data_IF_473765780525
#
_entry.id   IF_473765780525
#
_cell.length_a   1.000
_cell.length_b   1.000
_cell.length_c   1.000
_cell.angle_alpha   90.00
_cell.angle_beta   90.00
_cell.angle_gamma   90.00
#
_symmetry.space_group_name_H-M   'P 1'
#
loop_
_entity.id
_entity.type
_entity.pdbx_description
1 polymer ?
#
# COMPACT_ATOMS: atom_id res chain seq x y z
N UNK A 1 10.11 -12.17 -13.51
CA UNK A 1 9.55 -12.38 -12.06
C UNK A 1 9.97 -11.09 -11.22
N UNK A 2 11.00 -10.00 -11.79
CA UNK A 2 10.89 -8.80 -11.31
C UNK A 2 10.39 -7.33 -12.70
N UNK A 3 10.87 -8.09 -13.30
CA UNK A 3 10.62 -6.28 -14.44
C UNK A 3 9.17 -6.63 -14.58
N UNK A 4 8.46 -7.26 -14.63
CA UNK A 4 7.05 -7.38 -14.35
C UNK A 4 6.32 -6.47 -13.04
N UNK A 5 6.98 -6.42 -11.82
CA UNK A 5 6.01 -6.06 -11.03
C UNK A 5 7.17 -4.07 -11.36
N UNK A 6 8.26 -4.32 -11.34
CA UNK A 6 8.11 -2.78 -11.68
C UNK A 6 7.61 -2.34 -12.74
N UNK A 7 7.22 -2.84 -13.91
CA UNK A 7 6.82 -2.48 -15.11
C UNK A 7 4.76 -1.94 -14.29
N UNK A 8 4.52 -3.28 -13.64
CA UNK A 8 3.18 -3.06 -12.53
C UNK A 8 3.44 -1.51 -11.84
N UNK A 9 4.29 -0.73 -11.23
CA UNK A 9 4.83 0.05 -10.63
C UNK A 9 4.99 1.28 -11.35
N UNK A 10 4.87 1.23 -12.52
CA UNK A 10 5.31 2.41 -13.58
C UNK A 10 3.28 2.56 -14.12
N UNK A 11 2.59 2.07 -13.44
CA UNK A 11 1.16 2.11 -13.69
C UNK A 11 0.74 2.54 -12.86
N UNK A 12 1.40 2.90 -11.49
CA UNK A 12 1.08 3.80 -10.21
C UNK A 12 1.78 5.17 -10.00
N UNK A 13 0.87 6.03 -10.72
CA UNK A 13 1.51 7.36 -10.31
C UNK A 13 2.23 7.95 -9.27
N UNK A 14 1.52 6.56 -8.21
CA UNK A 14 2.24 7.36 -6.86
C UNK A 14 3.13 7.20 -6.21
N UNK A 15 4.36 7.61 -6.49
CA UNK A 15 5.58 7.22 -6.55
C UNK A 15 5.90 7.54 -4.84
N UNK A 16 4.94 8.33 -4.03
CA UNK A 16 5.15 8.76 -2.62
C UNK A 16 4.59 7.44 -1.64
N UNK A 17 3.88 6.79 -1.97
CA UNK A 17 2.72 5.81 -1.60
C UNK A 17 4.28 4.63 -1.43
N UNK A 18 4.71 4.19 -2.86
CA UNK A 18 5.94 3.31 -2.60
C UNK A 18 7.47 3.65 -1.51
N UNK A 19 7.77 5.00 -1.92
CA UNK A 19 8.51 5.32 -1.52
C UNK A 19 8.88 4.97 0.23
N UNK A 20 7.46 5.68 0.76
CA UNK A 20 7.09 5.31 2.29
C UNK A 20 7.15 3.72 2.89
N UNK A 21 7.07 2.78 2.09
CA UNK A 21 6.49 1.44 2.43
C UNK A 21 7.38 0.36 2.16
N UNK A 22 8.34 0.81 1.28
CA UNK A 22 9.43 -0.02 0.57
C UNK A 22 10.67 0.22 2.22
N UNK A 23 10.18 1.25 2.17
CA UNK A 23 11.91 1.94 3.13
C UNK A 23 12.63 2.76 2.76
N UNK A 24 12.77 2.57 1.54
CA UNK A 24 13.55 2.85 0.08
C UNK A 24 13.22 4.26 -0.13
N UNK A 25 14.63 5.39 -0.07
CA UNK A 25 14.50 7.03 0.20
C UNK A 25 14.27 6.82 -1.41
N UNK A 26 13.41 8.29 -1.61
CA UNK A 26 13.34 8.37 -2.98
C UNK A 26 14.46 8.67 -4.53
N UNK A 27 15.76 8.85 -3.17
CA UNK A 27 17.10 8.75 -3.99
C UNK A 27 17.24 7.27 -4.23
N UNK A 28 16.89 6.60 -3.60
CA UNK A 28 17.40 4.75 -3.88
C UNK A 28 15.93 4.35 -4.73
N UNK A 29 14.87 5.19 -5.10
CA UNK A 29 14.09 4.51 -5.79
C UNK A 29 14.54 5.05 -7.19
N UNK A 30 15.10 6.62 -7.57
CA UNK A 30 15.61 6.88 -8.35
C UNK A 30 16.74 6.03 -8.97
N UNK A 31 17.75 6.02 -7.90
CA UNK A 31 19.05 5.12 -8.11
C UNK A 31 18.57 3.76 -9.15
N UNK A 32 17.66 2.98 -8.44
CA UNK A 32 17.31 1.99 -8.65
C UNK A 32 16.22 1.86 -9.82
N UNK A 33 15.87 2.79 -10.47
CA UNK A 33 15.01 2.82 -12.04
C UNK A 33 16.21 2.81 -13.08
N UNK A 34 17.17 3.75 -12.46
CA UNK A 34 18.89 3.86 -13.46
C UNK A 34 19.31 2.82 -13.66
N UNK A 35 19.38 1.53 -12.56
CA UNK A 35 20.22 0.67 -12.08
C UNK A 35 19.29 -0.67 -11.72
N UNK A 36 18.57 -1.26 -12.30
CA UNK A 36 17.24 -2.38 -11.85
C UNK A 36 18.07 -3.39 -10.53
N UNK A 37 18.16 -3.21 -9.60
CA UNK A 37 18.60 -4.49 -8.07
C UNK A 37 17.18 -4.90 -8.15
N UNK A 38 17.18 -6.30 -7.81
CA UNK A 38 16.31 -6.98 -7.12
C UNK A 38 16.00 -6.61 -5.69
N UNK A 39 14.49 -6.06 -5.14
CA UNK A 39 14.13 -6.18 -3.81
C UNK A 39 14.19 -7.51 -3.68
N UNK A 40 14.70 -7.03 -1.50
CA UNK A 40 15.22 -7.93 -0.75
C UNK A 40 13.44 -8.48 -0.48
N UNK A 41 13.54 -9.84 -0.08
CA UNK A 41 12.41 -10.95 -0.10
C UNK A 41 11.35 -9.73 1.30
N UNK A 42 11.84 -9.04 2.47
CA UNK A 42 11.25 -8.34 3.07
C UNK A 42 10.74 -7.09 2.43
N UNK A 43 11.07 -6.38 1.31
CA UNK A 43 11.10 -5.31 0.41
C UNK A 43 9.95 -6.28 -0.46
N UNK A 44 9.68 -6.89 -0.80
CA UNK A 44 9.13 -8.05 -2.08
C UNK A 44 7.56 -8.55 -0.81
N UNK A 45 7.41 -8.88 0.08
CA UNK A 45 6.69 -8.78 1.14
C UNK A 45 5.93 -7.80 1.61
N UNK A 46 6.79 -6.71 1.98
CA UNK A 46 6.06 -5.22 1.89
C UNK A 46 5.36 -4.49 1.09
N UNK A 47 5.85 -4.82 0.32
CA UNK A 47 4.90 -4.10 -1.23
C UNK A 47 3.96 -5.27 -1.54
N UNK A 48 3.74 -6.39 -1.64
CA UNK A 48 2.80 -7.03 -1.65
C UNK A 48 1.80 -6.73 -0.68
N UNK A 49 1.75 -6.70 0.48
CA UNK A 49 0.95 -6.26 1.62
C UNK A 49 0.54 -5.04 1.46
N UNK A 50 0.73 -4.02 0.61
CA UNK A 50 0.03 -3.03 0.15
C UNK A 50 -0.83 -3.21 -0.89
N UNK A 51 -0.12 -3.34 -2.00
CA UNK A 51 -1.08 -3.91 -3.17
C UNK A 51 -2.26 -4.56 -2.90
N UNK A 52 -2.27 -5.54 -2.01
CA UNK A 52 -3.61 -6.34 -1.45
C UNK A 52 -4.16 -5.45 -1.26
N UNK A 53 -3.70 -4.27 0.23
CA UNK A 53 -4.52 -3.45 0.65
C UNK A 53 -5.13 -2.23 -0.16
N UNK A 54 -4.10 -1.84 -1.04
CA UNK A 54 -4.80 -1.02 -2.19
C UNK A 54 -5.81 -1.35 -3.20
N UNK A 55 -5.67 -2.50 -3.66
CA UNK A 55 -7.17 -3.18 -4.29
C UNK A 55 -7.93 -3.27 -3.66
N UNK A 56 -7.99 -3.64 -2.34
CA UNK A 56 -9.21 -3.51 -1.62
C UNK A 56 -9.90 -2.80 -1.18
N UNK A 57 -8.90 -1.28 -0.98
CA UNK A 57 -9.57 -0.03 -1.09
C UNK A 57 -9.93 0.39 -2.49
N UNK A 58 -9.56 0.23 -2.94
CA UNK A 58 -9.94 0.48 -4.78
C UNK A 58 -11.28 0.07 -4.47
N UNK A 59 -11.95 -1.91 -4.12
CA UNK A 59 -13.03 -2.29 -4.40
C UNK A 59 -13.99 -1.49 -3.28
N UNK A 60 -13.73 -0.79 -1.97
CA UNK A 60 -14.26 -0.46 -1.06
C UNK A 60 -15.05 0.81 -1.43
N UNK A 61 -14.26 1.50 -2.26
CA UNK A 61 -13.96 3.21 -2.04
C UNK A 61 -14.76 3.30 -3.78
N UNK A 62 -14.28 2.05 -4.45
CA UNK A 62 -15.13 2.14 -6.01
C UNK A 62 -14.07 3.38 -6.85
N UNK A 63 -13.47 4.24 -6.43
CA UNK A 63 -12.61 5.52 -7.01
C UNK A 63 -10.64 5.32 -6.29
N UNK A 64 -10.06 4.95 -6.78
CA UNK A 64 -8.84 5.23 -7.02
C UNK A 64 -7.91 6.33 -6.20
N UNK A 65 -8.54 7.38 -6.60
CA UNK A 65 -8.22 8.87 -6.13
C UNK A 65 -8.68 8.93 -4.22
N UNK A 66 -9.99 8.38 -4.33
CA UNK A 66 -10.53 8.27 -2.95
C UNK A 66 -9.60 6.76 -2.05
N UNK A 67 -9.36 5.91 -2.79
CA UNK A 67 -8.59 5.16 -2.17
C UNK A 67 -7.22 5.41 -1.34
N UNK A 68 -6.36 5.97 -2.51
CA UNK A 68 -4.91 6.70 -2.14
C UNK A 68 -5.26 8.11 -0.87
N UNK A 69 -6.15 8.13 -1.44
CA UNK A 69 -6.57 9.82 -0.28
C UNK A 69 -6.88 8.95 1.50
N UNK A 70 -7.28 7.81 1.40
CA UNK A 70 -7.88 7.19 2.47
C UNK A 70 -6.56 6.61 2.83
N UNK A 71 -5.93 6.24 2.42
CA UNK A 71 -4.66 5.29 2.87
C UNK A 71 -3.75 6.21 3.21
N UNK A 72 -3.16 7.37 3.30
CA UNK A 72 -2.83 8.61 3.93
C UNK A 72 -3.64 9.44 4.61
N UNK A 73 -4.98 8.84 4.91
CA UNK A 73 -5.55 9.44 5.71
C UNK A 73 -5.82 8.97 7.18
N UNK A 74 -5.75 9.79 8.67
CA UNK A 74 -5.52 8.91 9.73
C UNK A 74 -7.56 8.34 10.03
N UNK A 75 -7.76 6.95 9.89
CA UNK A 75 -8.70 6.66 10.13
C UNK A 75 -9.18 6.35 11.70
N UNK A 76 -10.57 6.73 12.17
CA UNK A 76 -11.08 6.63 13.33
C UNK A 76 -11.04 5.22 13.51
N UNK A 77 -11.17 4.28 12.74
CA UNK A 77 -11.31 2.92 13.32
C UNK A 77 -10.24 2.16 12.79
N UNK A 78 -8.99 2.69 13.11
CA UNK A 78 -7.86 2.64 13.25
C UNK A 78 -6.39 3.32 14.33
N UNK A 79 -7.27 3.77 15.21
CA UNK A 79 -6.96 4.41 16.18
C UNK A 79 -6.60 5.59 16.49
N UNK A 80 -7.04 6.25 14.78
CA UNK A 80 -6.24 7.63 14.27
C UNK A 80 -5.33 7.35 13.78
N UNK A 81 -4.38 6.26 13.38
CA UNK A 81 -3.36 5.99 12.43
C UNK A 81 -3.64 6.18 10.85
N UNK A 82 -2.80 6.61 10.04
CA UNK A 82 -3.05 6.06 8.53
C UNK A 82 -2.56 4.79 8.33
N UNK A 83 -3.41 4.35 7.03
CA UNK A 83 -3.07 3.10 6.84
C UNK A 83 -1.79 2.27 6.09
N UNK A 84 -1.75 3.73 5.63
CA UNK A 84 0.32 3.70 5.19
C UNK A 84 0.98 3.34 6.43
N UNK A 85 1.07 4.06 7.43
CA UNK A 85 1.43 3.73 8.52
C UNK A 85 2.03 2.50 9.48
N UNK A 86 0.41 1.96 9.45
CA UNK A 86 0.06 0.45 9.92
C UNK A 86 0.88 -0.88 9.49
N UNK A 87 0.81 -0.74 7.54
CA UNK A 87 1.69 -1.44 6.77
C UNK A 87 2.88 -2.02 6.95
N UNK A 88 3.35 -1.22 7.77
CA UNK A 88 5.28 -1.35 8.41
C UNK A 88 5.20 -2.91 9.08
N UNK A 89 3.91 -3.29 9.80
CA UNK A 89 3.98 -4.57 10.80
C UNK A 89 3.14 -5.55 10.31
N UNK A 90 3.53 -6.78 10.34
CA UNK A 90 2.03 -7.90 9.85
C UNK A 90 0.76 -7.41 10.58
N UNK A 91 0.64 -7.18 11.80
CA UNK A 91 -0.60 -7.18 12.69
C UNK A 91 -1.38 -5.94 12.50
N UNK A 92 -0.28 -4.42 11.94
CA UNK A 92 -0.84 -3.73 11.27
C UNK A 92 -1.71 -4.13 10.19
N UNK A 93 -1.17 -4.35 9.11
CA UNK A 93 -1.53 -4.86 7.79
C UNK A 93 -2.98 -5.75 8.20
N UNK A 94 -2.78 -6.77 9.12
CA UNK A 94 -4.29 -7.07 9.19
C UNK A 94 -5.55 -6.52 9.97
N UNK A 95 -4.80 -5.47 10.62
CA UNK A 95 -5.99 -4.39 11.39
C UNK A 95 -6.40 -4.21 10.46
N UNK A 96 -6.24 -3.06 9.24
CA UNK A 96 -6.31 -2.51 7.98
C UNK A 96 -7.17 -3.76 6.96
N UNK A 97 -7.16 -4.84 7.02
CA UNK A 97 -7.47 -5.93 5.83
C UNK A 97 -8.69 -5.59 6.90
N UNK A 98 -8.70 -6.06 8.21
CA UNK A 98 -10.44 -6.05 8.85
C UNK A 98 -10.94 -4.98 8.80
N UNK A 99 -10.25 -3.97 8.93
CA UNK A 99 -11.38 -2.47 8.54
C UNK A 99 -11.99 -2.45 7.33
N UNK A 100 -11.18 -2.44 6.27
CA UNK A 100 -11.63 -2.72 4.79
C UNK A 100 -12.83 -3.93 4.65
N UNK A 101 -12.25 -4.75 5.07
CA UNK A 101 -13.50 -5.55 5.29
C UNK A 101 -14.90 -5.32 6.07
N UNK A 102 -14.73 -4.70 6.80
CA UNK A 102 -16.32 -4.33 7.67
C UNK A 102 -16.86 -3.45 7.20
N UNK A 103 -16.06 -2.59 6.52
CA UNK A 103 -16.35 -1.50 5.39
C UNK A 103 -17.12 -1.91 4.22
N UNK A 104 -16.98 -2.75 3.30
CA UNK A 104 -16.80 -3.80 2.25
C UNK A 104 -18.79 -4.60 2.65
N UNK A 105 -18.18 -5.13 4.00
CA UNK A 105 -19.86 -5.93 3.92
C UNK A 105 -20.66 -5.16 4.88
N UNK A 106 -20.63 -3.44 4.80
CA UNK A 106 -21.20 -2.64 5.56
C UNK A 106 -22.48 -3.32 6.41
N UNK A 107 -21.72 -3.32 8.08
CA UNK A 107 -22.81 -3.74 9.11
C UNK A 107 -23.83 -2.85 8.87
N UNK A 108 -24.70 -4.71 8.14
CA UNK A 108 -26.17 -4.49 7.81
C UNK A 108 -26.45 -4.12 9.60
N UNK A 109 -27.14 -3.02 9.86
CA UNK A 109 -28.09 -2.98 11.32
C UNK A 109 -28.54 -1.56 10.76
#
# INVERSE_FOLDING_TARGET
MVISFVQSINRFKDKQVFVKIIGISDRTLQRRIKNPEPLTSEQSSSAWRLAKIFSKAEEVFGDRQESANWMVTPALGLEGRAPMDLLTTQVGFELVDDFLTRMEYGVYS
#
